data_IF_242173805622
#
_entry.id   IF_242173805622
#
_cell.length_a   1.000
_cell.length_b   1.000
_cell.length_c   1.000
_cell.angle_alpha   90.00
_cell.angle_beta   90.00
_cell.angle_gamma   90.00
#
_symmetry.space_group_name_H-M   'P 1'
#
loop_
_entity.id
_entity.type
_entity.pdbx_description
1 polymer ?
#
# COMPACT_ATOMS: atom_id res chain seq x y z
N UNK A 1 -8.00 48.82 -5.37
CA UNK A 1 -7.43 47.84 -4.96
C UNK A 1 -8.13 46.92 -4.81
N UNK A 2 -8.50 46.01 -5.33
CA UNK A 2 -9.57 44.44 -5.05
C UNK A 2 -8.53 43.72 -4.73
N UNK A 3 -8.82 42.56 -3.70
CA UNK A 3 -8.22 41.81 -3.07
C UNK A 3 -8.58 40.70 -4.12
N UNK A 4 -7.66 40.25 -4.56
CA UNK A 4 -7.94 38.51 -5.46
C UNK A 4 -7.18 37.29 -5.18
N UNK A 5 -7.63 36.79 -3.79
CA UNK A 5 -7.68 35.45 -3.57
C UNK A 5 -8.08 34.97 -2.30
N UNK A 6 -9.21 34.47 -2.29
CA UNK A 6 -9.26 33.26 -1.30
C UNK A 6 -10.75 32.47 -1.62
N UNK A 7 -10.46 31.83 -2.87
CA UNK A 7 -11.32 30.62 -3.25
C UNK A 7 -10.52 29.50 -2.25
N UNK A 8 -11.43 28.74 -1.49
CA UNK A 8 -11.39 27.87 -0.52
C UNK A 8 -10.05 26.81 -1.15
N UNK A 9 -9.36 26.14 -0.42
CA UNK A 9 -8.32 25.19 -1.35
C UNK A 9 -9.33 24.06 -1.49
N UNK A 10 -9.68 23.20 -2.48
CA UNK A 10 -9.71 22.31 -2.84
C UNK A 10 -9.40 20.97 -1.45
N UNK A 11 -10.82 20.76 -1.08
CA UNK A 11 -10.86 19.75 0.41
C UNK A 11 -9.93 18.31 -0.10
N UNK A 12 -9.05 17.88 0.83
CA UNK A 12 -7.70 17.49 0.22
C UNK A 12 -8.16 15.65 0.01
N UNK A 13 -7.95 15.94 -1.03
CA UNK A 13 -8.11 14.10 -2.17
C UNK A 13 -7.28 13.98 -1.31
N UNK A 14 -7.14 12.74 -0.30
CA UNK A 14 -6.09 11.71 0.32
C UNK A 14 -5.34 11.47 -0.85
N UNK A 15 -3.49 11.91 -1.02
CA UNK A 15 -3.54 11.50 -1.75
C UNK A 15 -3.36 10.28 -2.50
N UNK A 16 -3.27 9.91 -3.48
CA UNK A 16 -3.26 8.48 -3.84
C UNK A 16 -1.82 7.55 -2.85
N UNK A 17 -1.45 8.08 -2.91
CA UNK A 17 -0.13 7.55 -1.96
C UNK A 17 -0.91 6.89 -0.43
N UNK A 18 -1.58 7.30 0.07
CA UNK A 18 -2.55 7.41 1.61
C UNK A 18 -3.21 6.22 1.17
N UNK A 19 -4.31 5.88 -0.19
CA UNK A 19 -4.83 4.75 -0.28
C UNK A 19 -3.88 3.29 -0.91
N UNK A 20 -2.80 3.94 -1.07
CA UNK A 20 -1.91 2.56 -1.26
C UNK A 20 -1.18 2.07 -0.68
N UNK A 21 -0.20 3.05 -0.05
CA UNK A 21 -0.13 2.49 1.76
C UNK A 21 -1.24 1.37 2.46
N UNK A 22 -2.33 2.05 2.94
CA UNK A 22 -3.16 1.38 3.45
C UNK A 22 -3.63 0.11 2.93
N UNK A 23 -3.70 -0.32 1.22
CA UNK A 23 -3.57 -1.26 0.43
C UNK A 23 -2.43 -2.16 1.32
N UNK A 24 -0.96 -2.13 0.85
CA UNK A 24 -0.23 -2.39 1.32
C UNK A 24 -0.30 -3.10 2.49
N UNK A 25 -0.82 -2.04 3.94
CA UNK A 25 -1.33 -2.62 5.23
C UNK A 25 -1.96 -3.94 5.33
N UNK A 26 -3.26 -3.75 4.44
CA UNK A 26 -4.19 -4.97 4.67
C UNK A 26 -3.84 -5.96 4.13
N UNK A 27 -2.67 -6.01 2.98
CA UNK A 27 -1.87 -7.10 2.72
C UNK A 27 -1.32 -7.83 3.31
N UNK A 28 -0.53 -6.63 4.61
CA UNK A 28 0.42 -7.41 5.48
C UNK A 28 -0.63 -8.00 6.07
N UNK A 29 -1.47 -7.38 7.31
CA UNK A 29 -2.02 -8.42 8.18
C UNK A 29 -2.68 -9.33 7.70
N UNK A 30 -3.15 -9.37 6.42
CA UNK A 30 -3.54 -10.74 5.72
C UNK A 30 -2.96 -11.56 6.28
N UNK A 31 -1.56 -11.09 5.49
CA UNK A 31 -0.52 -12.52 5.50
C UNK A 31 0.28 -12.84 6.77
N UNK A 32 -0.03 -12.06 7.75
CA UNK A 32 -0.03 -12.50 9.64
C UNK A 32 -0.58 -13.67 9.93
N UNK A 33 -2.21 -12.75 9.18
CA UNK A 33 -3.50 -13.95 9.77
C UNK A 33 -3.02 -15.37 9.26
N UNK A 34 -3.17 -15.33 8.46
CA UNK A 34 -2.49 -16.75 7.60
C UNK A 34 -1.15 -17.24 8.14
N UNK A 35 -0.07 -16.65 7.63
CA UNK A 35 1.32 -17.11 8.93
C UNK A 35 0.59 -17.52 9.96
N UNK A 36 -0.04 -17.25 10.69
CA UNK A 36 -0.61 -17.33 12.20
C UNK A 36 -0.99 -18.52 12.08
N UNK A 37 -2.00 -19.03 11.17
CA UNK A 37 -3.04 -20.14 11.10
C UNK A 37 -2.09 -21.16 10.71
N UNK A 38 -1.17 -20.99 9.68
CA UNK A 38 -0.09 -22.19 9.83
C UNK A 38 0.85 -22.21 10.88
N UNK A 39 1.16 -21.45 11.52
CA UNK A 39 2.38 -21.54 12.58
C UNK A 39 1.63 -22.27 13.79
N UNK A 40 -0.19 -22.40 13.78
CA UNK A 40 -0.69 -22.87 14.70
C UNK A 40 -0.37 -24.71 14.87
N UNK A 41 -0.28 -25.17 13.18
CA UNK A 41 -0.08 -26.64 13.17
C UNK A 41 -1.66 -27.52 13.34
N UNK A 42 -2.58 -26.71 13.32
CA UNK A 42 -3.83 -27.52 13.69
C UNK A 42 -4.30 -27.41 12.58
N UNK A 43 -4.10 -27.66 11.27
CA UNK A 43 -4.60 -27.53 10.50
C UNK A 43 -4.20 -29.31 9.85
N UNK A 44 -4.85 -29.43 9.10
CA UNK A 44 -4.54 -31.20 8.33
C UNK A 44 -4.28 -30.38 6.94
N UNK A 45 -3.74 -31.95 6.58
CA UNK A 45 -2.19 -31.55 5.13
C UNK A 45 -2.82 -30.66 3.95
N UNK A 46 -4.02 -31.11 3.94
CA UNK A 46 -4.85 -30.55 2.48
C UNK A 46 -5.05 -29.08 2.76
N UNK A 47 -5.23 -28.96 4.23
CA UNK A 47 -5.65 -27.69 4.68
C UNK A 47 -4.88 -26.74 4.49
N UNK A 48 -3.45 -27.22 5.24
CA UNK A 48 -2.45 -26.65 4.99
C UNK A 48 -1.99 -26.41 3.69
N UNK A 49 -2.17 -26.80 3.16
CA UNK A 49 -1.24 -26.94 1.50
C UNK A 49 -2.31 -25.85 0.66
N UNK A 50 -3.45 -25.86 0.66
CA UNK A 50 -4.34 -24.82 0.17
C UNK A 50 -4.06 -23.28 1.28
N UNK A 51 -3.59 -22.91 2.15
CA UNK A 51 -3.65 -22.08 3.16
C UNK A 51 -2.21 -21.52 2.52
N UNK A 52 -0.68 -22.54 2.47
CA UNK A 52 0.28 -22.00 1.72
C UNK A 52 0.36 -21.65 0.39
N UNK A 53 -0.49 -21.86 -0.57
CA UNK A 53 -0.99 -21.67 -1.89
C UNK A 53 -1.22 -20.27 -1.87
N UNK A 54 -2.49 -19.70 -0.71
CA UNK A 54 -2.77 -18.47 -0.52
C UNK A 54 -2.02 -17.47 -0.04
N UNK A 55 -0.89 -18.41 1.02
CA UNK A 55 -0.26 -17.15 1.36
C UNK A 55 1.06 -16.82 0.49
N UNK A 56 1.72 -17.50 -0.27
CA UNK A 56 2.00 -16.75 -1.83
C UNK A 56 1.42 -16.13 -2.88
N UNK A 57 0.26 -16.29 -3.14
CA UNK A 57 -0.73 -15.38 -3.73
C UNK A 57 -0.84 -13.96 -2.95
N UNK A 58 -1.22 -13.75 -1.68
CA UNK A 58 -1.49 -12.65 -0.97
C UNK A 58 0.01 -12.19 -0.86
N UNK A 59 1.12 -13.03 -0.47
CA UNK A 59 2.71 -12.27 -0.75
C UNK A 59 3.14 -11.62 -1.84
N UNK A 60 2.64 -12.31 -3.03
CA UNK A 60 2.89 -11.57 -4.41
C UNK A 60 2.22 -10.37 -4.49
N UNK A 61 1.23 -10.30 -3.95
CA UNK A 61 0.20 -8.71 -4.12
C UNK A 61 0.87 -8.11 -3.60
N UNK A 62 1.24 -8.00 -2.30
CA UNK A 62 1.85 -7.47 -1.21
C UNK A 62 3.34 -6.72 -2.26
N UNK A 63 4.37 -7.56 -3.15
CA UNK A 63 5.17 -7.79 -3.61
C UNK A 63 5.08 -6.38 -4.55
N UNK A 64 3.81 -6.44 -5.08
CA UNK A 64 3.50 -6.10 -6.46
C UNK A 64 2.81 -4.30 -6.26
N UNK A 65 1.85 -4.47 -5.32
CA UNK A 65 2.05 -2.92 -4.38
C UNK A 65 3.24 -2.38 -4.18
N UNK A 66 3.96 -2.68 -3.67
CA UNK A 66 5.50 -2.25 -2.70
C UNK A 66 6.27 -1.25 -4.31
N UNK A 67 6.13 -2.43 -4.79
CA UNK A 67 7.27 -2.25 -6.51
C UNK A 67 6.25 -1.08 -6.96
N UNK A 68 4.84 -1.26 -7.20
CA UNK A 68 3.89 0.24 -8.02
C UNK A 68 4.10 1.63 -6.92
N UNK A 69 4.09 1.27 -5.76
CA UNK A 69 4.83 2.19 -4.76
C UNK A 69 6.24 3.05 -4.86
N UNK A 70 6.96 2.44 -4.78
CA UNK A 70 8.28 2.33 -5.07
C UNK A 70 9.16 3.25 -6.34
N UNK A 71 8.16 2.77 -6.91
CA UNK A 71 8.21 3.74 -8.84
C UNK A 71 7.34 4.75 -8.38
N UNK A 72 6.46 5.15 -7.40
CA UNK A 72 5.86 6.44 -7.69
C UNK A 72 6.53 7.32 -6.89
N UNK A 73 7.19 7.01 -5.93
CA UNK A 73 7.85 7.91 -4.73
C UNK A 73 9.45 8.27 -5.28
N UNK A 74 9.23 7.45 -6.59
CA UNK A 74 11.40 7.33 -7.61
C UNK A 74 11.17 8.44 -8.90
N UNK A 75 9.96 8.14 -8.96
CA UNK A 75 9.00 9.59 -9.97
C UNK A 75 8.45 11.15 -9.13
N UNK A 76 8.05 11.60 -8.14
CA UNK A 76 8.00 12.41 -7.21
C UNK A 76 9.36 13.19 -7.13
N UNK A 77 8.83 14.57 -7.80
CA UNK A 77 10.39 15.89 -7.52
C UNK A 77 10.57 15.95 -6.19
N UNK A 78 11.44 16.21 -5.82
CA UNK A 78 12.40 16.56 -4.59
C UNK A 78 11.81 17.63 -3.87
N UNK A 79 11.47 17.65 -2.94
CA UNK A 79 10.65 18.87 -2.36
C UNK A 79 11.79 20.25 -2.83
N UNK A 80 11.43 21.37 -3.00
CA UNK A 80 12.33 22.13 -3.67
C UNK A 80 13.18 22.17 -4.96
N UNK A 81 13.03 21.12 -5.67
CA UNK A 81 13.49 21.22 -7.19
C UNK A 81 12.60 22.20 -7.97
N UNK A 82 11.51 22.90 -7.60
CA UNK A 82 10.44 23.28 -8.86
C UNK A 82 10.92 24.98 -8.83
N UNK A 83 11.66 25.07 -7.70
CA UNK A 83 12.17 26.82 -7.80
C UNK A 83 13.25 27.02 -8.32
N UNK A 84 13.80 26.31 -9.01
CA UNK A 84 15.37 26.84 -10.15
C UNK A 84 14.80 26.73 -11.41
N UNK A 85 13.67 27.08 -12.23
CA UNK A 85 13.36 27.64 -13.76
C UNK A 85 13.04 28.15 -13.32
#
# INVERSE_FOLDING_TARGET
MSDPASAPAPAAAVPAQGRDTAALERLTAYLEDIAARLRSGDLEPDAAAKLVDECAQVASNASAELERLARVAASEPLPGQDQLL
#
